data_IF_466294466180
#
_entry.id   IF_466294466180
#
_cell.length_a   1.000
_cell.length_b   1.000
_cell.length_c   1.000
_cell.angle_alpha   90.00
_cell.angle_beta   90.00
_cell.angle_gamma   90.00
#
_symmetry.space_group_name_H-M   'P 1'
#
loop_
_entity.id
_entity.type
_entity.pdbx_description
1 polymer ?
#
# COMPACT_ATOMS: atom_id res chain seq x y z
N UNK A 1 -12.93 -3.55 -17.85
CA UNK A 1 -12.78 -4.16 -17.27
C UNK A 1 -11.80 -3.64 -16.11
N UNK A 2 -12.23 -2.65 -14.65
CA UNK A 2 -12.15 -1.23 -14.10
C UNK A 2 -11.44 -1.99 -13.21
N UNK A 3 -9.99 -2.04 -13.06
CA UNK A 3 -8.75 -2.27 -11.75
C UNK A 3 -9.51 -0.90 -11.22
N UNK A 4 -8.95 -1.26 -9.65
CA UNK A 4 -9.31 -0.73 -8.78
C UNK A 4 -8.52 -1.08 -7.34
N UNK A 5 -6.93 -0.93 -7.85
CA UNK A 5 -5.65 -1.13 -7.01
C UNK A 5 -5.61 0.19 -6.40
N UNK A 6 -6.14 0.43 -4.91
CA UNK A 6 -5.65 2.00 -4.87
C UNK A 6 -5.65 2.54 -3.40
N UNK A 7 -5.93 2.53 -2.25
CA UNK A 7 -5.65 2.85 -1.08
C UNK A 7 -4.46 2.33 -0.11
N UNK A 8 -4.35 1.36 -0.48
CA UNK A 8 -3.33 0.45 0.39
C UNK A 8 -2.23 0.60 0.10
N UNK A 9 -1.92 0.74 -1.24
CA UNK A 9 -0.42 0.76 -1.68
C UNK A 9 0.27 2.55 -1.89
N UNK A 10 -0.58 3.27 -2.02
CA UNK A 10 -0.13 4.48 -1.51
C UNK A 10 0.64 4.92 -0.41
N UNK A 11 -0.11 4.47 0.83
CA UNK A 11 0.44 5.16 2.17
C UNK A 11 1.39 4.26 2.59
N UNK A 12 1.54 3.11 1.86
CA UNK A 12 3.28 2.24 1.61
C UNK A 12 4.15 3.00 1.55
N UNK A 13 4.03 2.89 -0.07
CA UNK A 13 4.91 3.67 -1.11
C UNK A 13 5.63 5.07 -0.91
N UNK A 14 4.86 5.93 0.29
CA UNK A 14 5.23 6.78 0.60
C UNK A 14 6.52 6.98 1.81
N UNK A 15 6.72 6.12 2.53
CA UNK A 15 7.75 5.94 3.46
C UNK A 15 8.96 5.34 2.66
N UNK A 16 9.05 5.05 1.47
CA UNK A 16 10.50 4.00 0.77
C UNK A 16 11.10 5.78 0.22
N UNK A 17 10.14 6.62 0.23
CA UNK A 17 11.15 8.11 -0.62
C UNK A 17 11.36 8.74 0.71
N UNK A 18 11.37 8.80 1.79
CA UNK A 18 11.60 9.69 2.42
C UNK A 18 13.22 9.94 3.62
N UNK A 19 13.79 8.84 3.30
CA UNK A 19 14.72 8.11 3.98
C UNK A 19 15.51 9.37 4.09
N UNK A 20 15.57 10.59 3.36
CA UNK A 20 17.40 11.09 2.85
C UNK A 20 17.57 12.83 3.88
N UNK A 21 16.21 12.69 4.45
CA UNK A 21 16.58 14.06 5.26
C UNK A 21 17.15 13.99 6.53
N UNK A 22 18.68 14.69 6.64
CA UNK A 22 19.27 15.54 7.79
C UNK A 22 19.89 16.45 7.67
N UNK A 23 19.42 17.37 8.95
CA UNK A 23 19.84 18.59 9.22
C UNK A 23 19.64 20.05 8.47
N UNK A 24 19.15 20.95 9.80
CA UNK A 24 18.84 22.30 10.37
C UNK A 24 18.24 23.68 9.14
N UNK A 25 17.20 23.90 9.61
CA UNK A 25 16.32 24.66 9.05
C UNK A 25 16.24 25.37 7.46
N UNK A 26 15.70 26.06 7.32
CA UNK A 26 15.46 26.69 5.70
C UNK A 26 16.16 26.37 4.32
N UNK A 27 17.64 26.83 4.71
CA UNK A 27 18.44 26.45 3.51
C UNK A 27 18.73 24.97 3.48
N UNK A 28 18.78 24.13 4.86
CA UNK A 28 18.91 22.83 4.89
C UNK A 28 17.38 21.80 4.21
N UNK A 29 16.54 22.69 4.76
CA UNK A 29 15.49 21.92 3.70
C UNK A 29 15.19 22.39 2.10
N UNK A 30 15.59 23.02 2.05
CA UNK A 30 15.98 22.96 0.13
C UNK A 30 17.16 22.28 -0.08
N UNK A 31 18.36 22.28 0.70
CA UNK A 31 19.39 21.39 0.10
C UNK A 31 19.10 19.79 0.24
N UNK A 32 18.33 19.49 1.54
CA UNK A 32 17.89 18.39 1.55
C UNK A 32 16.77 18.07 0.38
N UNK A 33 15.65 18.76 -0.17
CA UNK A 33 14.49 18.36 -1.10
C UNK A 33 15.39 18.22 -2.23
N UNK A 34 16.52 18.91 -2.73
CA UNK A 34 17.50 18.85 -4.01
C UNK A 34 18.29 17.61 -3.93
N UNK A 35 18.79 17.33 -2.71
CA UNK A 35 19.19 15.97 -2.38
C UNK A 35 18.67 14.47 -2.56
N UNK A 36 17.18 14.83 -2.60
CA UNK A 36 16.10 13.77 -1.82
C UNK A 36 16.09 13.94 -4.03
N UNK A 37 16.06 14.84 -4.55
CA UNK A 37 14.75 14.94 -5.77
C UNK A 37 16.79 14.06 -7.07
N UNK A 38 17.64 14.47 -6.94
CA UNK A 38 18.75 13.56 -7.32
C UNK A 38 18.44 12.06 -7.36
N UNK A 39 17.46 11.36 -6.58
CA UNK A 39 17.51 10.13 -7.07
C UNK A 39 16.07 9.99 -7.79
N UNK A 40 15.69 10.66 -8.28
CA UNK A 40 14.49 10.74 -8.85
C UNK A 40 14.82 10.81 -10.22
N UNK A 41 13.94 10.03 -11.14
CA UNK A 41 12.31 9.18 -10.51
C UNK A 41 12.78 7.64 -9.87
N UNK A 42 11.89 7.26 -8.63
CA UNK A 42 12.41 6.33 -7.72
C UNK A 42 10.64 5.41 -8.54
N UNK A 43 11.14 4.46 -8.56
CA UNK A 43 10.42 3.22 -9.11
C UNK A 43 9.38 2.45 -8.13
N UNK A 44 8.32 2.52 -8.47
CA UNK A 44 7.38 2.23 -7.35
C UNK A 44 6.45 0.50 -7.62
N UNK A 45 7.47 0.19 -8.32
CA UNK A 45 6.53 -0.69 -9.13
C UNK A 45 5.62 -1.22 -10.42
N UNK A 46 4.79 -2.05 -10.11
CA UNK A 46 3.65 -1.68 -11.25
C UNK A 46 2.81 -0.54 -11.11
N UNK A 47 2.81 0.19 -10.27
CA UNK A 47 1.97 0.79 -10.03
C UNK A 47 2.95 2.70 -10.39
N UNK A 48 3.41 2.59 -10.61
CA UNK A 48 4.20 4.05 -10.87
C UNK A 48 5.66 4.31 -10.62
N UNK A 49 6.02 5.56 -10.48
CA UNK A 49 6.95 6.14 -9.87
C UNK A 49 6.84 7.56 -9.29
N UNK A 50 7.53 8.22 -8.18
CA UNK A 50 8.03 8.91 -7.81
C UNK A 50 8.76 10.17 -8.75
N UNK A 51 8.01 10.80 -9.25
CA UNK A 51 9.00 11.95 -10.61
C UNK A 51 9.91 12.65 -9.73
N UNK A 52 9.30 13.72 -9.05
CA UNK A 52 10.26 14.31 -8.38
C UNK A 52 9.61 14.72 -6.76
N UNK A 53 11.05 15.68 -6.17
CA UNK A 53 10.67 16.19 -4.74
C UNK A 53 11.05 17.55 -5.24
N UNK A 54 10.14 18.57 -5.25
CA UNK A 54 10.58 19.93 -5.33
C UNK A 54 10.18 20.78 -4.11
N UNK A 55 10.88 22.08 -3.78
CA UNK A 55 11.07 22.99 -3.16
C UNK A 55 9.86 24.03 -3.75
N UNK A 56 8.83 24.54 -3.57
CA UNK A 56 7.89 25.16 -4.33
C UNK A 56 7.48 26.45 -3.71
N UNK A 57 7.85 27.32 -3.56
CA UNK A 57 7.80 28.81 -2.49
C UNK A 57 7.58 28.06 -1.03
N UNK A 58 6.57 28.35 -0.27
CA UNK A 58 6.36 27.72 0.97
C UNK A 58 5.76 25.99 1.42
N UNK A 59 5.97 25.49 0.10
CA UNK A 59 5.59 24.09 -0.04
C UNK A 59 6.63 23.07 -0.62
N UNK A 60 6.67 22.20 0.53
CA UNK A 60 7.36 20.40 -0.32
C UNK A 60 6.74 19.94 -1.13
N UNK A 61 6.81 19.80 -2.05
CA UNK A 61 5.71 18.77 -3.33
C UNK A 61 6.45 17.88 -3.65
N UNK A 62 6.08 16.00 -3.59
CA UNK A 62 6.13 15.38 -3.77
C UNK A 62 5.46 14.73 -5.18
N UNK A 63 5.80 14.69 -6.34
CA UNK A 63 4.87 14.33 -7.71
C UNK A 63 5.14 12.60 -8.05
N UNK A 64 4.26 12.40 -8.31
CA UNK A 64 3.63 10.74 -8.34
C UNK A 64 3.77 10.77 -9.59
N UNK A 65 3.97 10.04 -10.62
CA UNK A 65 3.37 9.57 -11.81
C UNK A 65 2.53 8.05 -11.79
N UNK A 66 1.37 7.94 -11.86
CA UNK A 66 1.01 6.33 -12.07
C UNK A 66 0.17 6.11 -13.01
N UNK A 67 0.62 4.47 -12.75
CA UNK A 67 -0.11 3.69 -14.21
C UNK A 67 -1.11 3.25 -13.69
N UNK A 68 -2.47 3.70 -14.81
CA UNK A 68 -3.82 4.28 -14.63
C UNK A 68 -4.30 2.68 -15.03
N UNK A 69 -3.59 1.75 -15.86
CA UNK A 69 -3.60 0.02 -15.63
C UNK A 69 -4.35 -0.24 -14.13
N UNK A 70 -3.44 0.12 -13.20
CA UNK A 70 -3.54 -0.51 -11.81
C UNK A 70 -4.21 0.34 -10.63
N UNK A 71 -4.05 1.97 -11.17
CA UNK A 71 -4.43 2.99 -10.12
C UNK A 71 -5.20 4.01 -11.15
N UNK A 72 -6.71 4.12 -10.46
CA UNK A 72 -7.27 5.40 -11.13
C UNK A 72 -7.00 6.83 -10.23
N UNK A 73 -6.91 7.65 -10.58
CA UNK A 73 -6.84 9.21 -10.34
C UNK A 73 -8.47 9.32 -9.61
N UNK A 74 -9.46 9.03 -10.23
CA UNK A 74 -10.75 9.20 -9.87
C UNK A 74 -10.89 8.30 -8.63
N UNK A 75 -10.75 7.53 -8.32
CA UNK A 75 -10.54 6.90 -7.00
C UNK A 75 -9.73 7.27 -6.06
N UNK A 76 -8.56 8.03 -5.81
CA UNK A 76 -8.02 8.84 -5.11
C UNK A 76 -8.83 10.44 -4.25
N UNK A 77 -9.38 10.79 -5.95
CA UNK A 77 -10.29 11.79 -5.82
C UNK A 77 -11.19 11.85 -5.21
N UNK A 78 -11.98 10.55 -5.54
CA UNK A 78 -13.63 10.45 -5.03
C UNK A 78 -13.21 9.83 -3.03
N UNK A 79 -11.90 9.09 -2.64
CA UNK A 79 -11.59 9.23 -1.45
C UNK A 79 -10.31 9.84 -1.11
N UNK A 80 -10.27 11.31 -1.03
CA UNK A 80 -9.10 12.00 -0.17
C UNK A 80 -8.97 12.08 0.64
N UNK A 81 -9.86 12.18 1.54
CA UNK A 81 -10.03 11.71 3.21
C UNK A 81 -9.70 10.56 3.85
N UNK A 82 -10.10 9.58 3.06
CA UNK A 82 -9.78 8.00 3.49
C UNK A 82 -7.73 8.09 3.06
N UNK A 83 -7.65 8.75 1.69
CA UNK A 83 -6.43 8.76 1.23
C UNK A 83 -5.54 9.30 2.33
N UNK A 84 -5.89 10.61 2.80
CA UNK A 84 -5.40 11.43 3.84
C UNK A 84 -5.41 10.76 4.80
N UNK A 85 -5.83 9.61 5.46
CA UNK A 85 -6.29 9.56 6.43
C UNK A 85 -4.84 8.36 6.68
N UNK A 86 -5.18 7.54 5.53
CA UNK A 86 -3.82 6.38 5.34
C UNK A 86 -2.68 7.18 5.08
N UNK A 87 -2.55 7.98 4.64
CA UNK A 87 -0.90 8.70 4.63
C UNK A 87 -0.82 8.93 5.93
N UNK A 88 -1.32 9.28 6.52
CA UNK A 88 -1.27 9.94 8.05
C UNK A 88 -0.74 8.96 8.82
N UNK A 89 -1.64 7.70 8.49
CA UNK A 89 -1.35 6.25 9.36
C UNK A 89 -0.04 5.89 9.08
N UNK A 90 0.41 5.77 7.84
CA UNK A 90 1.60 5.42 7.62
C UNK A 90 2.96 6.02 7.57
N UNK A 91 2.80 7.70 8.14
CA UNK A 91 3.66 8.54 8.03
C UNK A 91 3.87 8.50 9.54
N UNK A 92 3.16 8.53 10.55
CA UNK A 92 2.70 8.66 11.95
C UNK A 92 4.52 7.65 12.37
N UNK A 93 5.08 8.27 13.44
CA UNK A 93 5.98 7.38 14.24
C UNK A 93 7.27 6.69 13.57
N UNK A 94 7.15 7.28 12.64
CA UNK A 94 8.45 6.84 11.51
C UNK A 94 9.11 8.14 11.56
N UNK A 95 10.67 7.66 12.02
CA UNK A 95 11.74 8.37 12.44
C UNK A 95 12.72 9.03 11.83
N UNK A 96 12.44 9.13 10.13
CA UNK A 96 12.67 9.13 9.18
C UNK A 96 12.09 10.49 8.88
N UNK A 97 10.75 10.29 8.74
CA UNK A 97 9.32 11.01 8.45
C UNK A 97 9.41 12.24 9.50
N UNK A 98 9.53 11.94 10.65
CA UNK A 98 9.49 12.59 12.08
C UNK A 98 10.65 14.02 11.41
N UNK A 99 12.18 13.81 11.04
CA UNK A 99 12.83 14.59 10.76
C UNK A 99 13.24 15.48 9.97
N UNK A 100 11.88 14.77 8.80
CA UNK A 100 11.31 16.16 8.09
C UNK A 100 10.41 16.78 8.37
N UNK A 101 9.66 16.35 9.25
CA UNK A 101 8.48 17.07 10.11
C UNK A 101 9.36 17.99 10.66
N UNK A 102 9.29 17.90 11.26
CA UNK A 102 10.83 18.46 12.13
C UNK A 102 11.37 19.94 11.56
N UNK A 103 11.56 19.78 10.04
CA UNK A 103 12.05 20.95 9.25
C UNK A 103 11.02 21.68 8.95
N UNK A 104 9.45 21.16 8.44
CA UNK A 104 8.68 21.31 7.93
C UNK A 104 7.27 22.44 8.76
N UNK A 105 7.72 21.83 9.88
CA UNK A 105 7.39 22.75 11.08
C UNK A 105 8.27 23.96 11.42
N UNK A 106 9.20 23.72 11.62
CA UNK A 106 10.23 24.26 11.97
C UNK A 106 10.40 26.02 10.93
N UNK A 107 10.01 25.81 9.18
CA UNK A 107 10.46 26.50 8.55
C UNK A 107 8.42 27.11 8.16
N UNK A 108 8.08 26.40 9.01
CA UNK A 108 6.25 27.04 8.27
C UNK A 108 6.22 26.62 6.88
N UNK A 109 6.70 25.27 6.58
CA UNK A 109 6.34 24.29 5.37
C UNK A 109 5.34 23.78 4.93
N UNK A 110 4.76 23.56 3.94
CA UNK A 110 3.47 22.86 3.69
C UNK A 110 4.26 21.46 2.94
N UNK A 111 3.40 20.60 3.21
CA UNK A 111 3.69 19.02 2.45
C UNK A 111 2.33 19.05 1.44
N UNK A 112 3.21 18.79 0.57
CA UNK A 112 1.81 18.19 -0.62
C UNK A 112 2.45 16.93 -1.22
N UNK A 113 1.64 15.82 -1.72
CA UNK A 113 1.30 15.08 -2.83
C UNK A 113 0.75 14.92 -3.69
N UNK A 114 1.00 15.04 -4.65
CA UNK A 114 -0.06 14.93 -6.25
C UNK A 114 0.69 13.60 -6.91
N UNK A 115 -0.96 12.71 -7.18
CA UNK A 115 -0.65 12.22 -8.06
C UNK A 115 -1.47 12.62 -9.35
N UNK A 116 -0.59 12.08 -10.44
CA UNK A 116 -0.64 12.15 -11.92
C UNK A 116 -0.91 11.08 -12.23
N UNK A 117 -2.37 10.76 -13.41
CA UNK A 117 -2.58 9.79 -14.42
C UNK A 117 -1.43 9.99 -15.40
N UNK A 118 -0.97 8.76 -15.55
CA UNK A 118 0.43 8.69 -16.85
C UNK A 118 -0.55 8.70 -17.83
N UNK A 119 -1.70 8.27 -18.38
CA UNK A 119 -2.30 8.61 -19.58
C UNK A 119 -3.21 9.58 -20.03
N UNK A 120 -4.05 9.67 -18.74
CA UNK A 120 -4.72 10.58 -18.92
C UNK A 120 -4.47 11.61 -18.43
N UNK A 121 -3.79 12.22 -18.17
CA UNK A 121 -3.13 13.51 -16.86
C UNK A 121 -3.77 13.87 -15.83
N UNK A 122 -4.93 13.29 -15.14
CA UNK A 122 -5.40 13.88 -14.15
C UNK A 122 -4.74 13.93 -13.17
N UNK A 123 -5.05 14.71 -11.92
CA UNK A 123 -4.28 14.81 -11.03
C UNK A 123 -4.93 14.55 -9.80
N UNK A 124 -4.90 13.95 -8.59
CA UNK A 124 -5.00 14.41 -6.80
C UNK A 124 -4.03 15.10 -6.32
N UNK A 125 -4.29 15.79 -5.50
CA UNK A 125 -3.42 16.21 -4.54
C UNK A 125 -4.19 16.51 -3.48
N UNK A 126 -3.35 16.00 -2.00
CA UNK A 126 -3.38 16.56 -0.03
C UNK A 126 -2.60 16.98 -0.30
N UNK A 127 -2.40 18.08 1.02
CA UNK A 127 -1.71 18.93 1.28
C UNK A 127 -2.27 19.11 2.56
N UNK A 128 -0.86 19.07 3.71
CA UNK A 128 -0.85 18.79 5.30
C UNK A 128 -0.03 20.73 5.17
N UNK A 129 -0.64 21.20 6.11
CA UNK A 129 -0.32 22.55 6.65
C UNK A 129 0.66 22.27 7.91
N UNK A 130 1.65 22.89 8.26
CA UNK A 130 2.50 23.38 9.28
C UNK A 130 1.91 22.06 10.64
N UNK A 131 0.77 22.62 11.23
CA UNK A 131 -0.01 22.76 12.26
C UNK A 131 -0.51 20.93 11.81
N UNK A 132 -1.02 20.70 10.73
CA UNK A 132 -1.74 18.97 10.88
C UNK A 132 -0.15 18.28 10.65
N UNK A 133 0.63 18.86 10.09
CA UNK A 133 1.91 17.66 9.89
C UNK A 133 2.55 17.81 11.47
N UNK A 134 2.20 18.75 12.65
CA UNK A 134 2.66 18.59 14.17
C UNK A 134 1.55 17.98 14.54
N UNK A 135 0.43 17.56 14.22
CA UNK A 135 -0.49 16.65 14.52
C UNK A 135 0.04 15.15 14.54
N UNK A 136 0.43 14.84 13.31
CA UNK A 136 0.96 13.79 12.56
C UNK A 136 1.68 13.56 13.81
N UNK A 137 2.63 14.54 13.70
CA UNK A 137 4.33 13.85 13.88
C UNK A 137 4.06 13.76 15.84
N UNK A 138 3.07 14.55 16.72
CA UNK A 138 2.74 14.05 17.76
C UNK A 138 1.73 12.57 17.87
N UNK A 139 1.41 11.81 17.01
CA UNK A 139 0.57 10.77 17.13
C UNK A 139 0.99 9.79 17.35
N UNK A 140 0.84 8.99 18.20
CA UNK A 140 2.10 7.54 18.16
C UNK A 140 2.10 7.27 17.12
N UNK A 141 3.09 6.01 16.72
CA UNK A 141 2.95 5.29 15.79
C UNK A 141 1.67 4.42 15.75
N UNK A 142 0.88 4.00 14.62
CA UNK A 142 0.24 2.94 15.03
C UNK A 142 1.22 1.47 14.75
N UNK A 143 -0.36 0.90 15.86
CA UNK A 143 0.92 -0.50 16.33
C UNK A 143 0.65 -1.30 14.38
N UNK A 144 1.32 -2.54 14.76
CA UNK A 144 1.24 -3.63 13.47
C UNK A 144 -0.08 -4.03 13.45
N UNK A 145 -0.84 -4.38 14.57
CA UNK A 145 -2.41 -4.63 14.53
C UNK A 145 -3.08 -3.25 13.17
N UNK A 146 -2.76 -2.36 13.91
CA UNK A 146 -4.00 -1.19 13.65
C UNK A 146 -3.51 -0.73 11.71
N UNK A 147 -1.87 -1.02 11.35
CA UNK A 147 -2.10 -0.93 10.29
C UNK A 147 -2.12 -2.39 9.11
N UNK A 148 -2.37 -3.57 9.70
CA UNK A 148 -2.82 -4.67 8.83
C UNK A 148 -4.19 -3.89 9.03
N UNK A 149 -5.03 -3.96 9.91
CA UNK A 149 -6.64 -3.16 9.58
C UNK A 149 -7.02 -2.21 8.73
N UNK A 150 -5.96 -1.30 8.86
CA UNK A 150 -5.78 -0.45 7.59
C UNK A 150 -5.72 -0.91 6.84
N UNK A 151 -4.49 -2.02 6.22
CA UNK A 151 -3.94 -2.48 5.02
C UNK A 151 -5.05 -2.88 4.39
N UNK A 152 -5.89 -4.01 5.39
CA UNK A 152 -7.41 -5.08 4.73
C UNK A 152 -8.20 -3.71 4.95
N UNK A 153 -9.00 -2.89 5.29
CA UNK A 153 -9.61 -1.82 4.72
C UNK A 153 -9.61 -1.40 3.46
N UNK A 154 -8.18 -1.19 3.10
CA UNK A 154 -7.75 -0.64 1.64
C UNK A 154 -7.76 -1.93 0.74
N UNK A 155 -7.50 -2.70 1.24
CA UNK A 155 -7.75 -3.70 0.05
C UNK A 155 -8.93 -4.00 -0.58
N UNK A 156 -10.30 -4.06 0.69
CA UNK A 156 -11.51 -4.12 0.48
C UNK A 156 -12.48 -3.24 -0.29
N UNK A 157 -12.14 -2.12 -0.21
CA UNK A 157 -12.26 -0.73 -0.90
C UNK A 157 -12.03 -1.31 -2.35
N UNK A 158 -10.88 -2.44 -3.19
CA UNK A 158 -10.92 -2.98 -4.56
C UNK A 158 -11.51 -3.93 -5.07
N UNK A 159 -11.99 -4.53 -4.08
CA UNK A 159 -12.78 -5.91 -3.88
C UNK A 159 -14.44 -5.59 -4.49
N UNK A 160 -14.72 -6.27 -5.16
CA UNK A 160 -14.53 -7.60 -5.52
C UNK A 160 -13.49 -7.53 -6.82
N UNK A 161 -12.13 -8.08 -7.16
CA UNK A 161 -11.40 -8.03 -8.40
C UNK A 161 -11.85 -9.45 -8.81
N UNK A 162 -11.93 -9.54 -10.53
CA UNK A 162 -11.64 -10.27 -10.90
C UNK A 162 -10.18 -10.86 -11.54
N UNK A 163 -10.08 -11.97 -11.22
CA UNK A 163 -7.88 -12.80 -11.53
C UNK A 163 -8.14 -13.03 -13.56
N UNK A 164 -8.87 -12.89 -14.14
CA UNK A 164 -9.31 -13.49 -15.17
C UNK A 164 -8.76 -14.92 -15.53
N UNK A 165 -9.16 -15.72 -14.29
CA UNK A 165 -8.66 -17.19 -14.48
C UNK A 165 -10.28 -17.91 -14.16
N UNK A 166 -11.29 -17.14 -14.02
CA UNK A 166 -12.56 -17.91 -13.41
C UNK A 166 -12.65 -17.30 -11.53
N UNK A 167 -11.37 -17.40 -11.14
CA UNK A 167 -11.42 -16.60 -9.79
C UNK A 167 -11.86 -15.41 -9.56
N UNK A 168 -12.44 -15.67 -8.43
CA UNK A 168 -12.59 -13.59 -8.13
C UNK A 168 -12.70 -13.57 -6.60
N UNK A 169 -11.55 -12.56 -6.44
CA UNK A 169 -11.27 -12.17 -5.06
C UNK A 169 -12.50 -11.31 -4.47
N UNK A 170 -13.09 -11.58 -3.45
CA UNK A 170 -14.03 -10.74 -2.95
C UNK A 170 -14.26 -10.57 -2.05
N UNK A 171 -13.64 -10.70 -0.88
CA UNK A 171 -13.43 -10.06 0.38
C UNK A 171 -11.98 -10.50 0.98
N UNK A 172 -11.23 -9.69 2.04
CA UNK A 172 -10.14 -9.86 2.74
C UNK A 172 -10.60 -10.04 4.52
N UNK A 173 -10.49 -10.63 4.92
CA UNK A 173 -11.15 -11.06 6.24
C UNK A 173 -9.34 -11.44 7.47
N UNK A 174 -9.74 -10.20 8.47
CA UNK A 174 -8.49 -11.01 9.71
C UNK A 174 -9.41 -11.42 10.78
N UNK A 175 -9.31 -12.73 10.66
CA UNK A 175 -9.80 -13.70 11.48
C UNK A 175 -8.97 -14.29 12.72
N UNK A 176 -8.60 -13.26 13.39
CA UNK A 176 -7.62 -13.21 14.45
C UNK A 176 -6.45 -13.64 14.35
N UNK A 177 -6.09 -15.08 14.39
CA UNK A 177 -4.41 -15.49 14.06
C UNK A 177 -4.24 -15.83 12.55
N UNK A 178 -5.72 -15.68 11.29
CA UNK A 178 -5.52 -15.93 10.42
C UNK A 178 -6.13 -14.38 9.52
N UNK A 179 -5.06 -14.11 8.28
CA UNK A 179 -5.90 -13.42 7.86
C UNK A 179 -6.29 -13.90 6.02
N UNK A 180 -7.52 -13.77 5.72
CA UNK A 180 -7.98 -14.66 4.89
C UNK A 180 -8.34 -14.11 3.81
N UNK A 181 -7.67 -14.20 2.28
CA UNK A 181 -8.79 -13.74 0.93
C UNK A 181 -9.80 -14.89 0.90
N UNK A 182 -11.09 -14.31 0.34
CA UNK A 182 -12.38 -14.80 0.29
C UNK A 182 -12.16 -14.75 -1.37
N UNK A 183 -12.02 -16.03 -1.73
CA UNK A 183 -12.17 -16.26 -3.41
C UNK A 183 -13.22 -17.13 -4.04
N UNK A 184 -14.34 -16.48 -4.95
CA UNK A 184 -15.61 -16.97 -5.26
C UNK A 184 -15.28 -17.38 -6.29
N UNK A 185 -15.16 -19.16 -6.87
CA UNK A 185 -15.12 -19.51 -8.27
C UNK A 185 -16.19 -20.26 -8.67
N UNK A 186 -16.29 -20.63 -10.06
CA UNK A 186 -17.69 -20.47 -10.86
C UNK A 186 -18.54 -21.62 -10.74
N UNK A 187 -17.76 -22.62 -9.85
CA UNK A 187 -18.84 -24.17 -9.92
C UNK A 187 -18.07 -25.16 -8.54
N UNK A 188 -18.45 -26.16 -8.44
CA UNK A 188 -17.91 -27.00 -7.51
C UNK A 188 -17.16 -27.73 -8.44
N UNK A 189 -17.26 -28.26 -9.78
CA UNK A 189 -16.08 -28.94 -9.72
C UNK A 189 -14.64 -27.87 -10.00
N UNK A 190 -14.60 -26.82 -10.46
CA UNK A 190 -13.47 -25.95 -10.25
C UNK A 190 -13.31 -25.88 -8.81
N UNK A 191 -13.68 -25.94 -7.39
CA UNK A 191 -13.68 -26.01 -6.46
C UNK A 191 -13.05 -27.30 -5.95
N UNK A 192 -13.52 -28.27 -6.31
CA UNK A 192 -12.84 -29.80 -6.23
C UNK A 192 -11.52 -30.34 -6.89
N UNK A 193 -11.22 -29.49 -8.22
CA UNK A 193 -10.22 -29.30 -8.61
C UNK A 193 -8.87 -28.43 -7.88
N UNK A 194 -9.00 -27.36 -7.35
CA UNK A 194 -8.54 -26.79 -6.54
C UNK A 194 -7.86 -28.01 -5.10
N UNK A 195 -9.26 -28.58 -4.79
CA UNK A 195 -8.72 -29.38 -3.17
C UNK A 195 -8.06 -30.64 -4.20
N UNK A 196 -7.94 -31.10 -4.75
CA UNK A 196 -7.28 -32.11 -5.72
C UNK A 196 -5.85 -31.65 -5.60
N UNK A 197 -5.60 -30.62 -5.77
CA UNK A 197 -4.12 -29.63 -6.33
C UNK A 197 -4.00 -28.57 -5.19
N UNK A 198 -3.92 -28.32 -4.04
CA UNK A 198 -3.47 -28.04 -3.31
C UNK A 198 -2.29 -27.43 -3.20
N UNK A 199 -1.72 -28.05 -3.40
CA UNK A 199 0.12 -28.04 -2.97
C UNK A 199 0.33 -27.61 -4.61
N UNK A 200 -0.11 -27.84 -5.78
CA UNK A 200 0.34 -27.43 -6.53
C UNK A 200 -0.20 -25.88 -7.18
N UNK A 201 -1.27 -25.37 -6.43
CA UNK A 201 -1.85 -23.99 -6.20
C UNK A 201 -1.21 -23.48 -5.02
N UNK A 202 -0.72 -23.59 -4.29
CA UNK A 202 0.10 -23.27 -3.01
C UNK A 202 1.53 -22.82 -3.93
N UNK A 203 2.19 -23.93 -4.82
CA UNK A 203 3.24 -23.68 -5.28
C UNK A 203 3.26 -22.62 -6.69
N UNK A 204 2.37 -22.58 -7.49
CA UNK A 204 1.94 -21.19 -8.28
C UNK A 204 2.19 -19.93 -7.46
N UNK A 205 1.46 -19.83 -6.13
CA UNK A 205 1.13 -18.99 -5.39
C UNK A 205 2.52 -18.26 -4.65
N UNK A 206 3.39 -19.49 -4.84
CA UNK A 206 4.76 -18.83 -3.99
C UNK A 206 5.83 -18.44 -5.17
N UNK A 207 5.38 -18.99 -6.44
CA UNK A 207 6.27 -18.42 -7.88
C UNK A 207 5.65 -17.00 -8.03
N UNK A 208 4.68 -16.83 -7.52
CA UNK A 208 4.31 -15.13 -7.90
C UNK A 208 4.87 -14.60 -7.15
N UNK A 209 4.24 -14.62 -5.62
CA UNK A 209 4.90 -13.86 -4.27
C UNK A 209 6.27 -13.81 -4.55
N UNK A 210 7.38 -14.25 -4.74
CA UNK A 210 8.64 -13.88 -5.68
C UNK A 210 8.57 -13.55 -6.37
N UNK A 211 7.99 -12.63 -7.23
CA UNK A 211 7.93 -12.22 -8.37
C UNK A 211 7.18 -10.91 -7.90
N UNK A 212 6.78 -10.73 -6.93
CA UNK A 212 6.20 -9.12 -6.55
C UNK A 212 7.55 -8.44 -6.12
N UNK A 213 7.27 -6.89 -6.01
CA UNK A 213 7.92 -6.20 -5.44
C UNK A 213 8.21 -5.88 -4.06
N UNK A 214 9.21 -5.33 -3.48
CA UNK A 214 9.15 -5.66 -2.33
C UNK A 214 7.81 -4.32 -1.51
N UNK A 215 7.28 -3.25 -2.62
CA UNK A 215 5.62 -3.15 -1.64
C UNK A 215 5.26 -3.55 -1.69
N UNK A 216 4.95 -4.63 -2.10
CA UNK A 216 3.77 -5.97 -2.61
C UNK A 216 3.88 -6.50 -1.37
N UNK A 217 5.02 -7.07 -0.87
CA UNK A 217 5.63 -7.82 -0.02
C UNK A 217 5.14 -7.33 1.02
N UNK A 218 4.90 -5.70 1.84
CA UNK A 218 5.28 -5.36 2.94
C UNK A 218 3.47 -5.65 3.54
N UNK A 219 2.51 -5.86 3.30
CA UNK A 219 1.44 -6.86 3.89
C UNK A 219 1.47 -7.99 4.59
N UNK A 220 2.09 -9.06 3.19
CA UNK A 220 2.70 -10.62 3.59
C UNK A 220 3.51 -10.38 4.92
N UNK A 221 4.75 -9.47 5.34
CA UNK A 221 5.61 -9.53 6.11
C UNK A 221 5.06 -9.16 7.41
N UNK A 222 3.96 -8.03 6.91
CA UNK A 222 3.55 -7.73 8.33
C UNK A 222 2.58 -8.87 9.15
N UNK A 223 1.59 -9.84 8.10
CA UNK A 223 0.94 -10.39 8.69
C UNK A 223 1.81 -11.58 9.33
N UNK A 224 3.03 -11.70 8.59
CA UNK A 224 4.00 -12.68 9.06
C UNK A 224 4.60 -12.18 10.35
N UNK A 225 5.19 -10.94 10.55
CA UNK A 225 5.67 -10.71 11.78
C UNK A 225 4.26 -10.55 12.71
N UNK A 226 3.66 -10.17 12.30
CA UNK A 226 2.25 -10.39 13.67
C UNK A 226 2.15 -11.86 14.28
N UNK A 227 2.85 -12.68 13.39
CA UNK A 227 2.48 -14.37 13.92
C UNK A 227 0.99 -14.76 13.18
N UNK A 228 0.52 -14.06 12.27
CA UNK A 228 -0.62 -14.55 11.28
C UNK A 228 -0.10 -15.60 10.69
N UNK A 229 -1.37 -16.53 10.32
CA UNK A 229 -1.69 -17.09 8.86
C UNK A 229 -1.87 -16.31 7.86
N UNK A 230 -2.08 -16.75 6.26
CA UNK A 230 -2.67 -16.15 5.61
C UNK A 230 -3.18 -17.77 4.93
N UNK A 231 -4.64 -17.32 4.47
CA UNK A 231 -5.21 -18.21 3.76
C UNK A 231 -5.71 -17.89 2.45
N UNK A 232 -6.08 -18.60 1.54
CA UNK A 232 -7.14 -18.50 0.62
C UNK A 232 -7.64 -19.16 0.29
N UNK A 233 -9.12 -19.23 1.00
CA UNK A 233 -10.19 -19.41 0.80
C UNK A 233 -11.28 -19.67 -0.29
N UNK A 234 -11.83 -20.86 -1.20
CA UNK A 234 -11.91 -21.13 -2.39
C UNK A 234 -13.50 -21.38 -1.74
N UNK A 235 -14.47 -20.97 -2.00
CA UNK A 235 -15.72 -21.12 -2.32
C UNK A 235 -16.54 -20.72 -3.63
N UNK A 236 -18.03 -21.49 -3.80
CA UNK A 236 -19.24 -21.10 -4.91
C UNK A 236 -20.16 -20.72 -4.05
N UNK A 237 -20.58 -19.65 -5.03
CA UNK A 237 -22.19 -19.69 -4.37
C UNK A 237 -23.60 -20.44 -4.10
N UNK A 238 -24.00 -20.69 -3.06
CA UNK A 238 -24.78 -22.09 -3.02
C UNK A 238 -24.25 -22.79 -2.16
N UNK A 239 -23.02 -22.98 -1.93
CA UNK A 239 -22.27 -23.98 -1.12
C UNK A 239 -21.68 -24.04 0.31
N UNK A 240 -21.96 -24.82 1.01
CA UNK A 240 -21.29 -24.60 2.45
C UNK A 240 -19.91 -25.39 1.99
N UNK A 241 -19.61 -25.87 1.17
CA UNK A 241 -18.18 -26.54 1.13
C UNK A 241 -16.83 -25.31 0.83
N UNK A 242 -15.65 -25.31 1.66
CA UNK A 242 -14.72 -24.47 1.05
C UNK A 242 -13.21 -25.44 1.41
N UNK A 243 -12.42 -24.74 0.22
CA UNK A 243 -10.88 -25.43 0.03
C UNK A 243 -10.18 -24.02 0.64
N UNK A 244 -9.20 -24.54 1.83
CA UNK A 244 -8.09 -23.79 2.06
C UNK A 244 -6.98 -24.04 1.65
N UNK A 245 -5.87 -22.82 0.91
CA UNK A 245 -4.82 -22.85 0.72
C UNK A 245 -4.06 -21.69 1.86
N UNK A 246 -3.14 -22.69 3.18
CA UNK A 246 -3.13 -21.53 3.94
C UNK A 246 -1.18 -21.74 4.34
N UNK A 247 -0.74 -20.53 4.50
CA UNK A 247 0.41 -20.58 4.42
C UNK A 247 0.81 -20.17 6.05
N UNK A 248 1.83 -20.38 6.48
CA UNK A 248 2.04 -20.50 8.07
C UNK A 248 3.05 -18.72 7.79
N UNK A 249 3.14 -18.68 9.42
CA UNK A 249 3.81 -17.48 9.37
C UNK A 249 5.52 -17.87 8.90
N UNK A 250 5.91 -18.73 9.43
CA UNK A 250 7.19 -19.09 8.86
C UNK A 250 7.46 -19.62 7.72
N UNK A 251 6.55 -20.06 7.03
CA UNK A 251 6.49 -20.08 5.08
C UNK A 251 6.45 -18.54 4.78
N UNK A 252 5.88 -18.02 5.64
CA UNK A 252 5.58 -16.15 5.04
C UNK A 252 7.28 -15.38 5.33
N UNK A 253 8.00 -15.74 6.56
CA UNK A 253 8.96 -15.21 6.10
C UNK A 253 10.08 -15.89 5.45
N UNK A 254 9.95 -17.30 5.34
CA UNK A 254 10.69 -17.60 3.87
C UNK A 254 10.56 -17.16 2.86
N UNK A 255 9.17 -16.80 2.11
CA UNK A 255 8.94 -16.19 1.03
C UNK A 255 9.32 -15.04 0.96
N UNK A 256 9.25 -13.64 1.99
CA UNK A 256 9.23 -12.38 2.06
C UNK A 256 10.48 -11.87 2.37
N UNK A 257 11.50 -12.59 3.19
CA UNK A 257 12.71 -12.19 3.98
C UNK A 257 13.46 -12.40 3.10
#
# INVERSE_FOLDING_TARGET
MKNKYFAGVIGILMCAAMCVFSSCADTKLKNSVEKANKDCPVSLGIVGELTSIEYKGDTVEFLFNLDEEFIKIDAITDNLEDTKASVITNMAGNENVNKMFDMLIETGTNLRFVWKGKDSGEEATIEFTPAEIKEIRETPAATDEEKLASAIAATNRQLPLDTGTGVVVTEMIDKGNVVAYMNQVPDEEFLMQVAKNTDAVKNSQKTYFKMMSSTEKNLFRLIAELGKKLSYTYYTDGSDETVEVVYTSEELKEIFD
#
